data_IF_818938918489
#
_entry.id   IF_818938918489
#
_cell.length_a   1.000
_cell.length_b   1.000
_cell.length_c   1.000
_cell.angle_alpha   90.00
_cell.angle_beta   90.00
_cell.angle_gamma   90.00
#
_symmetry.space_group_name_H-M   'P 1'
#
loop_
_entity.id
_entity.type
_entity.pdbx_description
1 polymer ?
#
# COMPACT_ATOMS: atom_id res chain seq x y z
N UNK A 1 21.52 -15.64 -29.20
CA UNK A 1 19.62 -16.02 -28.91
C UNK A 1 19.22 -15.75 -28.11
N UNK A 2 20.08 -14.60 -26.76
CA UNK A 2 20.29 -15.11 -25.20
C UNK A 2 19.59 -13.46 -24.76
N UNK A 3 18.62 -14.02 -23.70
CA UNK A 3 18.53 -13.61 -22.47
C UNK A 3 17.96 -11.94 -22.37
N UNK A 4 16.95 -11.48 -22.58
CA UNK A 4 16.09 -10.71 -21.68
C UNK A 4 15.47 -10.55 -21.38
N UNK A 5 14.96 -12.20 -20.45
CA UNK A 5 13.79 -12.51 -20.03
C UNK A 5 14.06 -12.12 -18.58
N UNK A 6 15.11 -12.45 -17.91
CA UNK A 6 15.64 -12.39 -16.71
C UNK A 6 15.52 -11.49 -15.54
N UNK A 7 15.19 -10.02 -16.13
CA UNK A 7 14.88 -8.73 -15.46
C UNK A 7 13.55 -7.82 -14.59
N UNK A 8 12.39 -8.59 -15.26
CA UNK A 8 11.37 -7.83 -15.29
C UNK A 8 10.51 -7.67 -13.73
N UNK A 9 11.10 -8.78 -13.20
CA UNK A 9 9.90 -8.95 -12.02
C UNK A 9 10.22 -7.79 -11.06
N UNK A 10 11.49 -7.26 -10.79
CA UNK A 10 11.89 -6.13 -9.84
C UNK A 10 11.54 -4.69 -10.85
N UNK A 11 11.66 -5.23 -12.06
CA UNK A 11 11.25 -3.42 -13.08
C UNK A 11 9.93 -2.98 -12.76
N UNK A 12 9.18 -3.76 -12.79
CA UNK A 12 7.53 -2.96 -12.47
C UNK A 12 7.57 -2.41 -11.06
N UNK A 13 8.38 -3.31 -9.83
CA UNK A 13 8.37 -3.23 -8.82
C UNK A 13 8.96 -1.36 -8.59
N UNK A 14 10.56 -0.98 -9.05
CA UNK A 14 10.86 0.28 -9.24
C UNK A 14 10.08 0.97 -9.73
N UNK A 15 9.39 0.75 -11.04
CA UNK A 15 8.94 1.86 -11.38
C UNK A 15 7.85 2.73 -10.77
N UNK A 16 6.59 1.16 -9.89
CA UNK A 16 6.17 1.87 -9.13
C UNK A 16 6.59 2.41 -8.23
N UNK A 17 7.26 2.44 -7.76
CA UNK A 17 8.25 2.91 -6.22
C UNK A 17 8.30 4.20 -7.01
N UNK A 18 9.23 4.23 -8.31
CA UNK A 18 9.30 5.74 -8.71
C UNK A 18 8.68 6.46 -8.84
N UNK A 19 6.99 6.11 -9.07
CA UNK A 19 6.24 7.11 -9.93
C UNK A 19 5.29 6.98 -9.11
N UNK A 20 5.00 6.50 -7.60
CA UNK A 20 3.88 6.66 -6.61
C UNK A 20 4.66 7.27 -5.16
N UNK A 21 5.60 6.74 -4.81
CA UNK A 21 6.01 7.07 -3.65
C UNK A 21 7.38 8.64 -3.79
N UNK A 22 7.12 9.37 -2.82
CA UNK A 22 7.70 11.09 -3.14
C UNK A 22 8.62 10.71 -2.03
N UNK A 23 9.73 11.91 -2.12
CA UNK A 23 10.52 12.26 -1.57
C UNK A 23 10.71 12.06 0.02
N UNK A 24 9.87 12.53 0.85
CA UNK A 24 9.65 12.61 2.24
C UNK A 24 9.29 11.77 2.66
N UNK A 25 10.01 10.76 3.41
CA UNK A 25 10.25 9.77 4.29
C UNK A 25 8.83 9.82 5.86
N UNK A 26 8.13 9.10 5.66
CA UNK A 26 7.07 8.68 7.06
C UNK A 26 7.39 7.90 8.14
N UNK A 27 7.14 7.67 8.96
CA UNK A 27 7.33 6.85 10.25
C UNK A 27 6.00 5.70 9.30
N UNK A 28 6.83 4.46 9.39
CA UNK A 28 5.27 3.55 9.38
C UNK A 28 5.19 2.42 10.77
N UNK A 29 4.22 2.53 11.77
CA UNK A 29 4.10 1.48 12.84
C UNK A 29 2.92 0.57 12.32
N UNK A 30 2.67 -0.98 12.71
CA UNK A 30 1.46 -1.70 12.41
C UNK A 30 1.60 -1.85 13.77
N UNK A 31 0.09 -2.26 14.30
CA UNK A 31 -0.19 -3.05 15.55
C UNK A 31 -0.31 -5.07 14.97
N UNK A 32 0.33 -5.25 13.70
CA UNK A 32 0.64 -6.06 13.01
C UNK A 32 2.51 -6.79 13.71
N UNK A 33 2.00 -7.34 15.01
CA UNK A 33 3.13 -8.54 15.23
C UNK A 33 3.76 -9.27 14.46
N UNK A 34 3.96 -8.94 13.08
CA UNK A 34 4.63 -10.38 12.28
C UNK A 34 5.66 -9.70 11.48
N UNK A 35 6.79 -10.45 11.70
CA UNK A 35 8.30 -10.17 10.82
C UNK A 35 8.34 -10.66 9.26
N UNK A 36 6.61 -10.69 8.92
CA UNK A 36 6.32 -11.36 7.45
C UNK A 36 6.26 -10.19 7.46
N UNK A 37 5.77 -9.30 7.43
CA UNK A 37 4.85 -7.86 6.94
C UNK A 37 5.92 -7.06 7.23
N UNK A 38 6.71 -6.34 6.26
CA UNK A 38 6.96 -5.14 6.00
C UNK A 38 6.40 -3.65 5.53
N UNK A 39 6.76 -2.57 6.31
CA UNK A 39 5.78 -1.43 5.84
C UNK A 39 6.03 0.38 5.68
N UNK A 40 6.48 0.44 4.64
CA UNK A 40 7.05 1.86 4.40
C UNK A 40 5.99 2.81 3.99
N UNK A 41 6.51 4.19 4.37
CA UNK A 41 5.16 5.15 4.66
C UNK A 41 6.06 6.10 3.47
N UNK A 42 5.78 7.21 2.73
CA UNK A 42 6.35 8.34 2.07
C UNK A 42 4.76 9.08 1.86
N UNK A 43 5.45 10.41 1.69
CA UNK A 43 4.33 11.22 0.87
C UNK A 43 4.43 11.26 -0.32
N UNK A 44 3.23 11.52 -1.64
CA UNK A 44 2.50 10.79 -2.47
C UNK A 44 3.69 11.52 -3.43
N UNK A 45 3.77 11.25 -4.37
CA UNK A 45 5.05 11.89 -5.23
C UNK A 45 4.15 12.80 -6.43
N UNK A 46 4.10 13.56 -6.88
CA UNK A 46 3.38 14.59 -7.80
C UNK A 46 2.05 15.43 -7.34
N UNK A 47 1.68 14.55 -5.51
CA UNK A 47 0.17 15.26 -4.99
C UNK A 47 0.16 15.00 -3.74
N UNK A 48 -0.82 15.91 -3.09
CA UNK A 48 -0.98 15.63 -1.92
C UNK A 48 -1.26 14.40 -1.56
N UNK A 49 -0.95 13.93 -0.09
CA UNK A 49 -1.45 12.42 0.15
C UNK A 49 -0.45 11.91 0.61
N UNK A 50 -0.46 10.24 1.21
CA UNK A 50 0.31 9.19 1.47
C UNK A 50 0.44 7.92 0.75
N UNK A 51 1.72 7.62 0.34
CA UNK A 51 1.71 6.49 -0.84
C UNK A 51 2.21 5.33 0.64
N UNK A 52 1.67 4.08 1.12
CA UNK A 52 2.27 3.11 1.55
C UNK A 52 3.00 1.71 0.63
N UNK A 53 3.94 1.32 0.90
CA UNK A 53 4.45 0.48 0.11
C UNK A 53 4.03 -0.72 1.33
N UNK A 54 3.57 -2.28 1.07
CA UNK A 54 3.33 -3.55 1.93
C UNK A 54 3.99 -4.23 1.26
N UNK A 55 4.60 -5.19 2.12
CA UNK A 55 5.88 -6.28 1.29
C UNK A 55 5.06 -7.40 2.56
N UNK A 56 3.89 -8.42 1.81
CA UNK A 56 4.46 -10.03 2.70
C UNK A 56 5.01 -10.78 1.91
N UNK A 57 5.94 -11.09 2.82
CA UNK A 57 7.41 -12.21 3.02
C UNK A 57 6.59 -14.06 2.92
N UNK A 58 5.67 -13.76 4.16
CA UNK A 58 4.91 -14.83 4.11
C UNK A 58 4.68 -15.56 2.24
N UNK A 59 4.75 -17.05 3.17
CA UNK A 59 4.85 -17.82 1.68
C UNK A 59 3.30 -19.06 2.13
N UNK A 60 2.31 -18.14 3.22
CA UNK A 60 1.15 -19.05 3.71
C UNK A 60 0.34 -18.05 3.98
N UNK A 61 0.78 -16.95 4.46
CA UNK A 61 -0.43 -16.01 5.23
C UNK A 61 -0.96 -14.94 4.55
N UNK A 62 -2.32 -15.04 3.90
CA UNK A 62 -2.66 -13.47 4.04
C UNK A 62 -2.77 -12.30 5.20
N UNK A 63 -2.60 -11.26 4.75
CA UNK A 63 -2.35 -10.17 5.85
C UNK A 63 -3.57 -9.59 5.31
N UNK A 64 -4.87 -9.00 6.36
CA UNK A 64 -5.93 -8.48 6.22
C UNK A 64 -5.45 -6.72 7.02
N UNK A 65 -5.33 -5.66 6.40
CA UNK A 65 -4.97 -4.63 7.33
C UNK A 65 -6.24 -3.66 7.36
N UNK A 66 -6.67 -3.38 7.93
CA UNK A 66 -7.29 -2.31 8.37
C UNK A 66 -6.43 -0.55 8.86
N UNK A 67 -7.04 0.73 7.85
CA UNK A 67 -6.13 1.49 8.82
C UNK A 67 -7.09 2.69 9.90
N UNK A 68 -7.23 2.68 10.71
CA UNK A 68 -7.53 3.55 11.79
C UNK A 68 -7.08 4.97 12.18
N UNK A 69 -8.32 6.07 11.66
CA UNK A 69 -7.19 7.39 12.29
C UNK A 69 -7.29 6.95 13.70
N UNK A 70 -6.51 7.38 14.41
CA UNK A 70 -6.26 7.66 15.79
C UNK A 70 -7.27 8.59 15.86
N UNK A 71 -8.35 8.40 16.40
CA UNK A 71 -8.99 9.06 17.23
C UNK A 71 -8.63 10.21 18.26
N UNK A 72 -7.86 11.21 18.34
CA UNK A 72 -7.63 12.31 19.61
C UNK A 72 -8.73 11.92 20.74
N UNK A 73 -8.20 10.86 21.76
CA UNK A 73 -8.70 10.52 22.92
C UNK A 73 -9.47 11.46 23.88
N UNK A 74 -10.71 11.88 23.95
CA UNK A 74 -11.56 12.13 25.02
C UNK A 74 -12.14 11.01 26.06
N UNK A 75 -11.33 11.69 27.25
CA UNK A 75 -11.46 10.71 28.47
C UNK A 75 -12.22 9.74 28.76
N UNK A 76 -12.88 8.63 29.37
CA UNK A 76 -13.96 8.44 29.73
C UNK A 76 -14.39 7.22 29.45
N UNK A 77 -14.76 5.90 30.36
CA UNK A 77 -15.81 5.11 30.82
C UNK A 77 -15.17 3.88 29.99
N UNK A 78 -15.08 2.70 30.97
CA UNK A 78 -15.07 1.56 30.65
C UNK A 78 -16.21 0.56 30.38
N UNK A 79 -16.79 0.08 29.75
CA UNK A 79 -17.56 -0.86 29.46
C UNK A 79 -16.83 -2.55 29.49
N UNK A 80 -17.18 -2.94 30.03
CA UNK A 80 -17.30 -5.04 30.09
C UNK A 80 -18.15 -5.28 28.96
N UNK A 81 -17.83 -5.98 28.08
CA UNK A 81 -18.62 -7.18 26.94
C UNK A 81 -17.53 -8.13 27.07
N UNK A 82 -18.20 -9.42 27.65
CA UNK A 82 -17.42 -10.58 27.68
C UNK A 82 -18.48 -11.27 26.44
N UNK A 83 -18.37 -11.71 25.41
CA UNK A 83 -18.47 -13.06 24.72
C UNK A 83 -17.95 -13.87 23.74
N UNK A 84 -17.83 -14.87 24.16
CA UNK A 84 -16.98 -15.92 23.35
C UNK A 84 -17.56 -17.09 21.82
N UNK A 85 -17.02 -16.63 21.25
CA UNK A 85 -16.92 -17.45 20.20
C UNK A 85 -15.41 -17.30 18.99
N UNK A 86 -15.09 -18.03 18.29
CA UNK A 86 -13.82 -18.51 17.28
C UNK A 86 -13.53 -17.51 17.13
N UNK A 87 -12.50 -16.77 16.77
CA UNK A 87 -12.10 -15.44 15.29
C UNK A 87 -10.77 -15.85 15.67
N UNK A 88 -10.32 -17.04 14.89
CA UNK A 88 -8.52 -17.05 13.94
C UNK A 88 -8.54 -15.58 13.12
N UNK A 89 -7.27 -14.75 13.90
CA UNK A 89 -6.55 -13.62 13.56
C UNK A 89 -7.31 -12.49 12.45
N UNK A 90 -8.13 -11.57 13.31
CA UNK A 90 -8.51 -10.68 12.57
C UNK A 90 -7.61 -9.56 13.57
N UNK A 91 -6.75 -8.98 13.05
CA UNK A 91 -6.08 -7.94 13.81
C UNK A 91 -5.86 -7.08 13.24
N UNK A 92 -6.05 -5.75 13.73
CA UNK A 92 -5.96 -4.17 12.89
C UNK A 92 -4.83 -3.62 13.29
N UNK A 93 -4.61 -2.85 11.36
CA UNK A 93 -2.74 -2.98 11.61
C UNK A 93 -2.38 -1.39 11.51
N UNK A 94 -2.88 -0.65 11.31
CA UNK A 94 -2.73 0.69 11.63
C UNK A 94 -3.42 1.41 12.53
N UNK A 95 -2.14 2.52 13.06
CA UNK A 95 -2.88 3.64 14.28
C UNK A 95 -2.12 5.04 13.67
N UNK A 96 -2.67 5.95 12.63
CA UNK A 96 -1.99 7.32 11.99
C UNK A 96 -2.50 8.52 13.20
N UNK A 97 -1.75 9.39 13.16
CA UNK A 97 -2.33 10.90 13.59
C UNK A 97 -1.89 11.66 12.52
N UNK A 98 -3.18 11.81 11.94
CA UNK A 98 -3.79 12.54 11.43
C UNK A 98 -5.31 13.81 11.12
N UNK A 99 -5.59 15.07 11.03
CA UNK A 99 -6.34 15.64 11.26
C UNK A 99 -7.31 15.61 9.90
N UNK A 100 -8.53 14.44 10.29
CA UNK A 100 -9.30 14.25 9.16
C UNK A 100 -9.37 13.47 7.95
N UNK A 101 -9.27 12.33 8.19
CA UNK A 101 -10.15 11.33 6.54
C UNK A 101 -11.08 11.55 6.10
N UNK A 102 -11.62 12.80 6.26
CA UNK A 102 -13.32 12.93 5.59
C UNK A 102 -13.48 13.14 4.32
N UNK A 103 -12.67 13.58 4.01
CA UNK A 103 -12.54 14.13 2.91
C UNK A 103 -12.14 12.98 1.44
N UNK A 104 -11.29 11.85 1.95
CA UNK A 104 -10.88 10.49 0.91
C UNK A 104 -11.72 9.68 0.88
N UNK A 105 -12.58 9.53 0.27
CA UNK A 105 -13.73 8.11 -0.16
C UNK A 105 -12.75 7.23 -0.42
N UNK A 106 -11.64 6.99 -1.06
CA UNK A 106 -11.43 5.89 -2.21
C UNK A 106 -9.77 6.16 -2.18
N UNK A 107 -8.82 4.68 -1.59
CA UNK A 107 -7.76 4.48 -2.06
C UNK A 107 -6.70 3.84 -3.54
N UNK A 108 -5.96 4.08 -3.70
CA UNK A 108 -5.73 3.77 -4.75
C UNK A 108 -4.49 2.13 -4.72
N UNK A 109 -4.63 1.09 -4.77
CA UNK A 109 -3.93 0.18 -5.03
C UNK A 109 -3.73 -0.94 -5.98
N UNK A 110 -2.01 -0.91 -6.00
CA UNK A 110 -1.40 -1.54 -7.08
C UNK A 110 -0.77 -3.10 -6.09
N UNK A 111 -1.41 -4.37 -6.58
CA UNK A 111 -1.09 -5.54 -6.17
C UNK A 111 -0.14 -6.20 -7.13
N UNK A 112 1.16 -6.24 -6.61
CA UNK A 112 2.35 -6.90 -7.80
C UNK A 112 2.22 -8.58 -6.79
N UNK A 113 1.83 -9.74 -7.67
CA UNK A 113 2.18 -10.83 -7.18
C UNK A 113 2.60 -11.29 -8.68
N UNK A 114 3.50 -12.56 -8.44
CA UNK A 114 3.75 -13.34 -9.61
C UNK A 114 3.13 -14.30 -10.30
N UNK A 115 3.03 -14.24 -11.16
CA UNK A 115 2.16 -15.40 -12.13
C UNK A 115 1.95 -16.51 -11.70
N UNK A 116 0.69 -16.83 -10.77
CA UNK A 116 0.95 -18.24 -10.33
C UNK A 116 1.55 -18.57 -9.49
N UNK A 117 1.51 -17.72 -8.56
CA UNK A 117 2.34 -17.81 -6.91
C UNK A 117 3.73 -18.40 -6.83
N UNK A 118 4.50 -18.28 -8.46
CA UNK A 118 5.69 -18.96 -8.60
C UNK A 118 6.94 -17.34 -8.08
N UNK A 119 7.53 -17.23 -7.06
CA UNK A 119 8.32 -16.12 -7.43
C UNK A 119 9.23 -16.30 -8.41
N UNK A 120 9.75 -17.28 -9.22
CA UNK A 120 10.75 -16.87 -10.11
C UNK A 120 10.07 -16.89 -11.24
N UNK A 121 8.69 -16.87 -11.34
CA UNK A 121 7.93 -16.44 -12.61
C UNK A 121 8.50 -15.22 -13.20
N UNK A 122 9.05 -15.40 -14.57
CA UNK A 122 9.14 -13.81 -15.36
C UNK A 122 7.90 -12.96 -15.81
N UNK A 123 6.86 -13.15 -15.38
CA UNK A 123 5.84 -12.32 -15.24
C UNK A 123 5.12 -11.81 -14.27
N UNK A 124 4.96 -10.50 -14.03
CA UNK A 124 4.31 -9.94 -13.16
C UNK A 124 3.04 -9.56 -12.74
N UNK A 125 1.92 -9.58 -12.43
CA UNK A 125 0.72 -9.80 -12.25
C UNK A 125 0.61 -8.43 -11.81
N UNK A 126 -0.24 -7.05 -12.17
CA UNK A 126 -1.00 -5.96 -11.30
C UNK A 126 -2.20 -5.98 -11.37
N UNK A 127 -2.43 -6.77 -10.05
CA UNK A 127 -4.20 -6.04 -9.52
C UNK A 127 -4.61 -7.88 -10.83
N UNK A 128 -3.85 -8.66 -10.74
CA UNK A 128 -4.39 -10.05 -11.26
C UNK A 128 -3.90 -9.83 -12.64
N UNK A 129 -3.59 -8.96 -13.55
CA UNK A 129 -3.59 -8.74 -14.86
C UNK A 129 -1.89 -8.76 -15.04
N UNK A 130 -1.31 -10.08 -15.97
CA UNK A 130 -0.08 -9.56 -16.54
C UNK A 130 0.55 -8.43 -17.17
N UNK A 131 1.47 -8.05 -16.95
CA UNK A 131 2.28 -7.02 -17.40
C UNK A 131 3.46 -7.31 -18.40
N UNK A 132 2.77 -6.98 -19.31
CA UNK A 132 3.82 -7.27 -20.31
C UNK A 132 3.90 -5.63 -21.37
N UNK A 133 5.23 -5.82 -21.83
CA UNK A 133 5.74 -4.77 -23.16
C UNK A 133 4.18 -5.13 -24.33
N UNK A 134 4.19 -4.23 -24.49
CA UNK A 134 3.71 -3.87 -26.03
C UNK A 134 4.34 -4.47 -27.12
N UNK A 135 3.57 -4.76 -28.17
CA UNK A 135 4.62 -5.18 -29.20
C UNK A 135 5.83 -3.93 -29.53
N UNK A 136 5.48 -2.77 -29.27
CA UNK A 136 6.29 -1.76 -29.43
C UNK A 136 7.87 -1.50 -28.32
N UNK A 137 7.64 -3.02 -27.43
CA UNK A 137 8.34 -2.51 -26.53
C UNK A 137 7.93 -1.07 -25.28
N UNK A 138 7.01 -0.76 -25.46
CA UNK A 138 6.25 0.29 -24.16
C UNK A 138 5.63 -0.29 -22.93
N UNK A 139 6.08 0.37 -21.99
CA UNK A 139 5.67 0.05 -20.79
C UNK A 139 4.39 -0.04 -21.02
N UNK A 140 3.61 -1.28 -20.48
CA UNK A 140 1.71 -0.98 -20.05
C UNK A 140 1.49 -0.38 -19.13
N UNK A 141 -0.03 0.60 -19.43
CA UNK A 141 -0.27 1.80 -18.61
C UNK A 141 -0.62 0.65 -16.56
N UNK A 142 0.13 1.63 -16.21
CA UNK A 142 -0.38 0.57 -14.29
C UNK A 142 -1.11 1.24 -13.53
N UNK A 143 -2.45 0.79 -13.84
CA UNK A 143 -3.81 1.24 -13.67
C UNK A 143 -3.94 0.57 -12.18
N UNK A 144 -4.52 1.64 -11.41
CA UNK A 144 -5.04 1.01 -10.06
C UNK A 144 -6.28 0.43 -9.80
N UNK A 145 -6.41 -0.44 -9.02
CA UNK A 145 -7.99 -0.79 -8.38
C UNK A 145 -8.16 0.21 -7.38
N UNK A 146 -9.25 0.89 -7.47
CA UNK A 146 -9.74 1.67 -6.11
C UNK A 146 -11.18 1.37 -5.27
N UNK A 147 -10.42 1.65 -4.24
CA UNK A 147 -11.28 1.08 -3.26
C UNK A 147 -11.69 1.40 -1.66
N UNK A 148 -12.82 1.61 -0.96
CA UNK A 148 -13.47 2.35 -0.38
C UNK A 148 -12.29 2.53 0.95
N UNK A 149 -12.45 3.51 1.16
CA UNK A 149 -11.10 4.13 2.59
C UNK A 149 -11.14 2.57 3.62
N UNK A 150 -12.30 2.26 4.06
CA UNK A 150 -12.67 2.00 5.21
C UNK A 150 -12.81 0.29 4.78
N UNK A 151 -12.71 -0.51 3.65
CA UNK A 151 -12.64 -1.91 3.44
C UNK A 151 -11.23 -2.18 3.48
N UNK A 152 -11.46 -3.53 3.87
CA UNK A 152 -10.12 -4.31 4.52
C UNK A 152 -9.22 -4.16 3.43
N UNK A 153 -7.82 -4.11 3.06
CA UNK A 153 -6.60 -4.18 2.38
C UNK A 153 -6.53 -5.57 2.56
N UNK A 154 -6.25 -6.32 1.71
CA UNK A 154 -5.98 -7.86 1.27
C UNK A 154 -4.55 -7.62 0.95
N UNK A 155 -3.71 -8.91 1.46
CA UNK A 155 -2.63 -8.62 1.32
C UNK A 155 -2.04 -10.18 0.77
N UNK A 156 -1.93 -10.96 -0.68
CA UNK A 156 -1.79 -12.26 -0.55
C UNK A 156 0.22 -12.28 -0.30
N UNK A 157 0.07 -14.07 -0.16
CA UNK A 157 1.39 -14.14 0.18
C UNK A 157 2.29 -13.58 -0.55
N UNK A 158 3.34 -13.69 -0.66
CA UNK A 158 4.76 -13.13 -1.43
C UNK A 158 4.42 -12.33 -2.75
N UNK A 159 3.91 -11.06 -1.73
CA UNK A 159 3.24 -10.29 -2.71
C UNK A 159 3.60 -8.47 -2.13
N UNK A 160 3.55 -7.98 -2.97
CA UNK A 160 4.11 -6.15 -2.61
C UNK A 160 2.55 -5.33 -2.91
N UNK A 161 2.27 -4.65 -1.91
CA UNK A 161 1.08 -3.77 -2.55
C UNK A 161 1.73 -2.43 -2.27
N UNK A 162 1.38 -1.41 -3.33
CA UNK A 162 1.46 -0.42 -2.95
C UNK A 162 -0.15 0.56 -2.56
N UNK A 163 -0.35 1.60 -1.70
CA UNK A 163 -1.15 1.87 -1.51
C UNK A 163 -1.65 3.66 -1.49
N UNK A 164 -2.49 3.94 -2.39
CA UNK A 164 -2.15 5.63 -2.05
C UNK A 164 -3.88 6.29 -1.91
N UNK A 165 -3.35 7.30 -0.93
CA UNK A 165 -4.50 7.56 -0.17
C UNK A 165 -4.39 8.89 -0.32
N UNK A 166 -5.14 9.38 -1.54
CA UNK A 166 -4.87 10.59 -2.61
C UNK A 166 -5.52 11.82 -1.65
N UNK A 167 -4.99 12.95 -1.52
CA UNK A 167 -5.41 14.26 -0.27
C UNK A 167 -5.71 14.07 1.14
N UNK A 168 -4.80 12.61 1.16
CA UNK A 168 -5.20 12.72 2.97
C UNK A 168 -4.04 13.63 3.71
N UNK A 169 -5.22 13.85 4.55
CA UNK A 169 -4.53 14.88 5.50
C UNK A 169 -3.19 14.66 5.99
N UNK A 170 -2.02 15.04 5.76
CA UNK A 170 -0.61 14.68 6.29
C UNK A 170 0.18 16.20 6.20
N UNK A 171 0.27 17.10 7.05
CA UNK A 171 0.62 18.55 7.32
C UNK A 171 2.09 18.17 6.57
N UNK A 172 3.04 17.28 6.95
CA UNK A 172 4.36 16.67 6.49
C UNK A 172 4.49 16.66 4.99
N UNK A 173 3.46 16.17 4.71
CA UNK A 173 2.89 16.18 2.93
C UNK A 173 2.46 17.52 1.75
N UNK A 174 1.58 18.37 2.52
CA UNK A 174 1.92 19.18 1.95
C UNK A 174 2.44 19.60 0.96
N UNK A 175 2.18 19.90 -0.60
CA UNK A 175 3.25 20.59 -1.34
C UNK A 175 3.40 21.96 -0.83
N UNK A 176 5.07 22.47 -0.89
CA UNK A 176 5.36 23.67 -0.59
C UNK A 176 5.11 24.40 -1.69
N UNK A 177 4.46 25.36 -2.05
CA UNK A 177 4.38 25.86 -3.04
C UNK A 177 5.43 26.79 -3.13
N UNK A 178 6.66 26.37 -3.85
CA UNK A 178 7.66 27.38 -4.29
C UNK A 178 7.14 28.53 -4.81
N UNK A 179 6.81 29.51 -3.57
CA UNK A 179 6.66 30.79 -4.11
C UNK A 179 7.63 31.53 -5.61
N UNK A 180 7.51 31.22 -5.80
CA UNK A 180 8.41 31.78 -7.49
C UNK A 180 8.91 33.39 -6.73
N UNK A 181 9.74 33.66 -6.15
CA UNK A 181 10.00 35.12 -6.15
C UNK A 181 10.54 35.27 -7.34
N UNK A 182 9.37 36.12 -8.17
CA UNK A 182 9.91 37.13 -9.60
C UNK A 182 9.89 38.68 -8.33
#
# INVERSE_FOLDING_TARGET
MGQLHFVFDFYYYALLWNQLMGKKVLSASSDVLSPFIRTYAHCSKGRDGVTFLLINLSNKTHFLLTIHDRESKEDGAKHILKETSVSSHIKSAFSWVGTKASDVTFREEYHLTPKDGYLRSQTMLLNGNPLELTNGGEIPRLDPVRSNVHSPIHIDPLSIVFIVYPNFDAPACAVEHKKSLI
#
